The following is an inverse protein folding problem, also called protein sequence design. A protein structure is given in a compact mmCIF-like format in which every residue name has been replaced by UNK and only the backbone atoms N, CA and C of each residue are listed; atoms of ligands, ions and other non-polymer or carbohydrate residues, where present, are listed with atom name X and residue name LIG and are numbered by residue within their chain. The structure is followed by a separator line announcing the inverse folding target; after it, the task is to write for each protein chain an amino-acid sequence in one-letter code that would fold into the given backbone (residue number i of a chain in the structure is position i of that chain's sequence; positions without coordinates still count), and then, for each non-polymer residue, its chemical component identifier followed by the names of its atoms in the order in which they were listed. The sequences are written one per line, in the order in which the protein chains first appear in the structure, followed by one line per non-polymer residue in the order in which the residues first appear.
data_IF_138494024542
#
_entry.id   IF_138494024542
#
_cell.length_a   1.000
_cell.length_b   1.000
_cell.length_c   1.000
_cell.angle_alpha   90.00
_cell.angle_beta   90.00
_cell.angle_gamma   90.00
#
_symmetry.space_group_name_H-M   'P 1'
#
loop_
_entity.id
_entity.type
_entity.pdbx_description
1 polymer ?
#
# COMPACT_ATOMS: atom_id res chain seq x y z
N UNK A 1 8.78 35.21 11.82
CA UNK A 1 8.56 33.77 11.27
C UNK A 1 7.87 32.97 11.55
N UNK A 2 7.32 32.41 10.01
CA UNK A 2 6.19 31.66 10.39
C UNK A 2 6.69 29.98 11.34
N UNK A 3 5.41 30.06 12.04
CA UNK A 3 5.53 28.04 12.98
C UNK A 3 5.67 27.33 12.01
N UNK A 4 6.62 26.81 11.73
CA UNK A 4 6.44 25.23 11.48
C UNK A 4 5.91 24.41 11.79
N UNK A 5 4.31 23.64 11.04
CA UNK A 5 3.77 22.89 11.43
C UNK A 5 4.43 21.45 11.84
N UNK A 6 4.05 21.14 13.08
CA UNK A 6 3.98 20.12 13.22
C UNK A 6 2.64 19.03 13.75
N UNK A 7 2.69 18.03 13.23
CA UNK A 7 1.48 16.88 13.52
C UNK A 7 1.85 15.70 14.74
N UNK A 8 0.98 16.05 15.71
CA UNK A 8 0.90 15.85 16.71
C UNK A 8 1.07 14.21 17.11
N UNK A 9 0.28 13.54 15.99
CA UNK A 9 0.02 12.17 15.61
C UNK A 9 1.66 11.33 14.22
N UNK A 10 2.15 12.22 14.28
CA UNK A 10 3.45 11.83 12.81
C UNK A 10 3.97 10.26 13.60
N UNK A 11 4.25 10.09 15.01
CA UNK A 11 4.58 8.71 15.08
C UNK A 11 3.60 7.63 15.17
N UNK A 12 2.36 8.08 15.31
CA UNK A 12 1.12 6.93 15.21
C UNK A 12 1.01 6.31 13.55
N UNK A 13 1.28 7.52 12.97
CA UNK A 13 0.97 7.48 11.78
C UNK A 13 2.09 6.66 10.76
N UNK A 14 3.14 6.53 11.15
CA UNK A 14 4.58 6.17 11.31
C UNK A 14 4.49 4.65 11.49
N UNK A 15 3.84 4.65 12.66
CA UNK A 15 3.41 2.98 12.86
C UNK A 15 2.37 2.24 12.20
N UNK A 16 1.66 3.56 11.61
CA UNK A 16 0.32 2.76 11.14
C UNK A 16 1.16 2.04 9.49
N UNK A 17 1.97 3.08 8.86
CA UNK A 17 2.73 2.88 7.88
C UNK A 17 3.45 1.20 7.48
N UNK A 18 4.10 1.38 8.75
CA UNK A 18 4.90 0.22 9.14
C UNK A 18 4.00 -1.23 8.99
N UNK A 19 2.65 -0.82 9.97
CA UNK A 19 2.16 -2.31 10.03
C UNK A 19 1.42 -2.42 8.48
N UNK A 20 0.87 -1.85 8.18
CA UNK A 20 0.57 -2.09 6.46
C UNK A 20 1.57 -2.74 5.73
N UNK A 21 2.60 -2.26 5.39
CA UNK A 21 3.89 -2.59 4.94
C UNK A 21 4.43 -3.98 5.10
N UNK A 22 4.19 -3.98 6.98
CA UNK A 22 4.63 -5.56 7.07
C UNK A 22 2.93 -6.53 6.71
N UNK A 23 1.96 -5.99 6.28
CA UNK A 23 0.72 -7.09 6.20
C UNK A 23 0.62 -7.09 4.51
N UNK A 24 1.17 -6.24 3.67
CA UNK A 24 1.79 -6.36 2.52
C UNK A 24 2.59 -7.73 2.25
N UNK A 25 4.09 -7.33 2.81
CA UNK A 25 4.48 -8.58 2.95
C UNK A 25 4.20 -9.81 3.20
N UNK A 26 3.39 -10.00 3.92
CA UNK A 26 2.75 -11.59 4.31
C UNK A 26 1.60 -12.09 3.18
N UNK A 27 1.34 -11.17 2.83
CA UNK A 27 0.19 -10.95 1.67
C UNK A 27 1.29 -11.35 0.34
N UNK A 28 2.04 -10.74 0.21
CA UNK A 28 3.30 -11.26 -1.14
C UNK A 28 3.90 -12.71 -0.80
N UNK A 29 3.91 -13.12 0.14
CA UNK A 29 4.54 -14.36 0.81
C UNK A 29 3.76 -15.74 0.54
N UNK A 30 2.06 -15.09 0.91
CA UNK A 30 1.38 -16.01 0.67
C UNK A 30 1.03 -16.34 -1.19
N UNK A 31 0.89 -15.06 -1.78
CA UNK A 31 0.76 -15.01 -3.16
C UNK A 31 1.86 -15.88 -3.07
N UNK A 32 3.24 -16.19 -3.20
CA UNK A 32 4.15 -16.81 -3.40
C UNK A 32 3.90 -18.33 -3.33
N UNK A 33 3.65 -18.61 -2.29
CA UNK A 33 3.74 -20.36 -1.79
C UNK A 33 2.41 -20.47 -2.35
N UNK A 34 1.30 -19.83 -2.84
CA UNK A 34 0.21 -20.05 -3.84
C UNK A 34 0.38 -20.72 -5.04
N UNK A 35 1.55 -19.77 -5.32
CA UNK A 35 2.50 -20.11 -6.73
C UNK A 35 2.75 -21.08 -6.80
N UNK A 36 3.85 -21.81 -6.10
CA UNK A 36 4.68 -22.74 -5.65
C UNK A 36 4.02 -24.11 -5.71
N UNK A 37 3.01 -23.54 -4.89
CA UNK A 37 2.27 -25.36 -4.77
C UNK A 37 1.06 -25.41 -6.32
N UNK A 38 0.86 -24.76 -6.64
CA UNK A 38 0.23 -25.15 -8.42
C UNK A 38 0.74 -25.13 -9.01
N UNK A 39 2.25 -24.79 -9.23
CA UNK A 39 3.34 -25.41 -9.87
C UNK A 39 3.59 -26.75 -10.10
N UNK A 40 4.25 -27.10 -8.42
CA UNK A 40 4.30 -28.40 -7.62
C UNK A 40 2.79 -29.17 -8.07
N UNK A 41 1.45 -28.53 -7.96
CA UNK A 41 0.58 -29.68 -8.49
C UNK A 41 0.59 -30.09 -9.98
N UNK A 42 0.80 -29.09 -10.87
CA UNK A 42 0.89 -28.65 -11.91
C UNK A 42 2.09 -29.98 -12.48
N UNK A 43 3.34 -29.98 -11.86
CA UNK A 43 4.30 -31.17 -12.09
C UNK A 43 4.31 -32.81 -11.89
N UNK A 44 2.78 -32.51 -10.18
CA UNK A 44 1.91 -33.78 -10.25
C UNK A 44 1.31 -34.51 -11.38
N UNK A 45 0.18 -33.31 -12.06
CA UNK A 45 -0.28 -33.90 -12.75
C UNK A 45 0.00 -33.97 -14.30
N UNK A 46 1.13 -33.63 -14.69
CA UNK A 46 2.24 -34.16 -15.93
C UNK A 46 2.49 -35.36 -15.69
N UNK A 47 3.20 -35.56 -14.31
CA UNK A 47 3.84 -36.90 -13.89
C UNK A 47 2.47 -38.19 -14.43
N UNK A 48 1.40 -37.90 -13.71
CA UNK A 48 0.46 -38.44 -14.05
C UNK A 48 0.10 -39.01 -15.28
N UNK A 49 0.11 -37.82 -16.11
CA UNK A 49 -0.13 -37.74 -17.61
C UNK A 49 0.66 -39.01 -18.67
N UNK A 50 1.80 -38.47 -18.11
CA UNK A 50 3.01 -38.87 -18.43
C UNK A 50 2.83 -40.88 -18.89
N UNK A 51 3.24 -41.18 -17.10
CA UNK A 51 2.82 -42.64 -16.37
C UNK A 51 1.57 -43.69 -17.42
N UNK A 52 0.48 -41.91 -16.97
CA UNK A 52 -0.76 -43.15 -17.84
C UNK A 52 -0.07 -43.74 -19.23
N UNK A 53 0.22 -42.41 -20.24
CA UNK A 53 0.94 -43.04 -21.50
C UNK A 53 1.85 -44.01 -21.80
N UNK A 54 3.22 -43.80 -20.85
CA UNK A 54 3.89 -44.98 -20.97
C UNK A 54 3.30 -46.23 -20.36
N UNK A 55 2.28 -46.79 -19.63
CA UNK A 55 1.55 -47.71 -19.08
C UNK A 55 0.34 -48.45 -20.83
N UNK A 56 0.15 -47.11 -21.72
CA UNK A 56 -0.20 -47.51 -22.64
C UNK A 56 0.34 -47.90 -24.10
N UNK A 57 1.52 -47.53 -23.92
CA UNK A 57 2.98 -47.75 -25.14
C UNK A 57 3.08 -49.23 -24.42
N UNK A 58 3.71 -49.79 -23.12
CA UNK A 58 3.83 -50.99 -22.84
C UNK A 58 2.74 -51.71 -23.09
N UNK A 59 1.49 -51.67 -23.05
CA UNK A 59 0.90 -52.98 -23.73
C UNK A 59 0.56 -53.31 -24.84
N UNK A 60 0.94 -52.67 -25.32
CA UNK A 60 0.50 -52.50 -26.61
C UNK A 60 1.92 -53.80 -28.18
N UNK A 61 2.92 -53.82 -26.99
CA UNK A 61 3.69 -55.09 -26.83
C UNK A 61 3.42 -56.33 -26.94
N UNK A 62 2.57 -56.67 -26.52
CA UNK A 62 1.96 -57.82 -26.40
C UNK A 62 2.75 -58.81 -25.40
N UNK A 63 3.15 -58.67 -24.70
CA UNK A 63 3.54 -59.07 -23.29
C UNK A 63 3.04 -58.81 -21.97
N UNK A 64 2.12 -58.69 -21.14
CA UNK A 64 1.60 -58.26 -19.57
C UNK A 64 2.73 -58.43 -18.97
N UNK A 65 3.61 -57.60 -18.20
CA UNK A 65 4.07 -57.71 -17.21
C UNK A 65 3.62 -57.61 -15.69
N UNK A 66 3.09 -58.33 -14.88
CA UNK A 66 2.22 -58.03 -13.77
C UNK A 66 2.79 -57.51 -12.97
N UNK A 67 4.19 -57.21 -12.76
CA UNK A 67 4.80 -56.82 -11.75
C UNK A 67 4.78 -55.16 -12.14
N UNK A 68 5.36 -55.01 -12.99
CA UNK A 68 5.35 -53.63 -14.09
C UNK A 68 3.94 -52.85 -13.59
N UNK A 69 2.83 -53.41 -14.23
CA UNK A 69 1.44 -53.51 -13.96
C UNK A 69 0.97 -52.45 -12.54
N UNK A 70 1.68 -53.40 -11.67
CA UNK A 70 1.90 -52.93 -10.25
C UNK A 70 2.21 -52.28 -9.88
N UNK A 71 3.72 -52.06 -10.07
CA UNK A 71 4.30 -50.45 -9.88
C UNK A 71 3.79 -49.03 -10.45
N UNK A 72 3.22 -49.25 -11.59
CA UNK A 72 3.16 -48.26 -12.35
C UNK A 72 1.60 -47.63 -11.33
N UNK A 73 0.77 -48.53 -10.96
CA UNK A 73 -0.62 -48.40 -10.08
C UNK A 73 -0.20 -47.97 -9.27
N UNK A 74 0.34 -48.51 -7.94
CA UNK A 74 1.21 -48.03 -7.09
C UNK A 74 2.26 -46.15 -7.01
N UNK A 75 2.34 -46.39 -8.43
CA UNK A 75 3.32 -44.69 -8.23
C UNK A 75 2.19 -44.03 -8.38
N UNK A 76 0.79 -43.73 -9.71
CA UNK A 76 0.16 -43.79 -9.77
C UNK A 76 -0.82 -43.13 -8.60
N UNK A 77 -0.87 -44.01 -7.83
CA UNK A 77 -1.82 -44.35 -6.69
C UNK A 77 -1.06 -42.87 -5.86
N UNK A 78 0.19 -42.86 -4.97
CA UNK A 78 1.04 -42.06 -4.69
C UNK A 78 1.50 -40.73 -5.13
N UNK A 79 1.07 -40.56 -6.70
CA UNK A 79 0.80 -38.85 -7.40
C UNK A 79 -0.49 -38.68 -7.26
N UNK A 80 -1.40 -39.61 -7.72
CA UNK A 80 -2.57 -38.67 -6.92
C UNK A 80 -3.18 -38.57 -5.59
N UNK A 81 -2.57 -39.18 -4.56
CA UNK A 81 -2.51 -38.40 -3.35
C UNK A 81 -1.67 -37.25 -3.68
N UNK A 82 -0.56 -37.12 -3.92
CA UNK A 82 0.21 -35.58 -3.75
C UNK A 82 -0.60 -34.59 -4.45
N UNK A 83 -1.05 -35.03 -5.71
CA UNK A 83 -2.35 -33.79 -6.42
C UNK A 83 -3.27 -33.36 -5.11
N UNK A 84 -4.05 -34.63 -4.51
CA UNK A 84 -4.95 -34.40 -3.27
C UNK A 84 -4.50 -33.37 -2.23
N UNK A 85 -3.15 -33.89 -1.86
CA UNK A 85 -2.23 -32.81 -0.77
C UNK A 85 -2.00 -31.70 -1.29
N UNK A 86 -1.77 -31.27 -2.50
CA UNK A 86 -1.19 -30.16 -3.12
C UNK A 86 -2.77 -29.40 -3.28
N UNK A 87 -4.06 -29.67 -3.31
CA UNK A 87 -5.38 -28.81 -3.69
C UNK A 87 -5.61 -28.44 -2.11
N UNK A 88 -5.18 -30.12 -1.07
CA UNK A 88 -5.74 -29.52 0.42
C UNK A 88 -4.92 -28.28 0.81
N UNK A 89 -4.08 -28.23 0.63
CA UNK A 89 -2.88 -26.97 0.82
C UNK A 89 -3.36 -26.01 0.25
N UNK A 90 -3.54 -25.69 -1.04
CA UNK A 90 -3.81 -24.85 -1.78
C UNK A 90 -5.23 -23.92 -0.79
N UNK A 91 -5.99 -24.94 -1.09
CA UNK A 91 -7.96 -24.09 -0.13
C UNK A 91 -7.23 -23.60 1.15
N UNK A 92 -5.93 -24.12 1.55
CA UNK A 92 -5.68 -23.64 2.76
C UNK A 92 -5.10 -21.80 2.90
N UNK A 93 -4.01 -22.29 2.09
CA UNK A 93 -2.99 -21.22 1.67
C UNK A 93 -4.06 -20.25 1.12
N UNK A 94 -5.10 -20.03 0.00
CA UNK A 94 -6.06 -19.31 -0.11
C UNK A 94 -7.42 -18.98 1.13
N UNK A 95 -7.81 -19.70 1.82
CA UNK A 95 -8.35 -19.33 2.54
C UNK A 95 -7.80 -18.28 4.07
N UNK A 96 -6.71 -18.33 4.14
CA UNK A 96 -5.36 -17.50 4.96
C UNK A 96 -5.08 -16.22 4.04
N UNK A 97 -5.05 -16.74 2.74
CA UNK A 97 -4.90 -14.89 2.05
C UNK A 97 -5.89 -14.03 2.09
N UNK A 98 -7.53 -14.59 1.78
CA UNK A 98 -8.72 -13.90 2.50
C UNK A 98 -8.40 -13.67 3.33
N UNK A 99 -8.35 -13.90 4.70
CA UNK A 99 -7.98 -13.17 5.88
C UNK A 99 -7.35 -12.44 5.54
N UNK A 100 -5.98 -12.56 5.38
CA UNK A 100 -5.07 -11.46 5.31
C UNK A 100 -5.34 -10.36 4.65
N UNK A 101 -5.89 -10.51 3.66
CA UNK A 101 -6.43 -9.19 2.63
C UNK A 101 -7.68 -8.34 3.45
N UNK A 102 -8.36 -8.78 4.50
CA UNK A 102 -8.99 -8.32 5.02
C UNK A 102 -8.26 -7.35 6.50
N UNK A 103 -7.32 -8.33 6.90
CA UNK A 103 -6.02 -7.24 7.95
C UNK A 103 -5.53 -6.48 7.09
N UNK A 104 -5.14 -6.38 6.26
CA UNK A 104 -4.42 -5.57 5.21
C UNK A 104 -5.41 -3.81 4.69
N UNK A 105 -6.61 -4.32 4.69
CA UNK A 105 -7.64 -3.59 4.16
C UNK A 105 -8.47 -2.55 5.48
N UNK A 106 -8.50 -3.19 6.45
CA UNK A 106 -8.34 -2.45 7.66
C UNK A 106 -7.25 -1.64 8.09
N UNK A 107 -5.70 -2.50 7.93
CA UNK A 107 -4.25 -1.48 8.11
C UNK A 107 -4.35 -0.37 7.25
N UNK A 108 -4.80 -0.32 5.76
CA UNK A 108 -5.06 0.88 4.99
C UNK A 108 -6.05 1.96 5.63
N UNK A 109 -6.92 1.29 5.49
CA UNK A 109 -7.78 2.25 6.20
C UNK A 109 -7.82 3.33 7.50
N UNK A 110 -6.85 2.44 8.54
CA UNK A 110 -6.32 3.02 9.66
C UNK A 110 -5.20 4.16 9.43
N UNK A 111 -4.61 3.37 8.10
CA UNK A 111 -3.25 5.10 8.20
C UNK A 111 -3.95 6.14 7.29
N UNK A 112 -4.79 5.49 6.10
CA UNK A 112 -5.68 6.64 5.66
C UNK A 112 -6.49 7.61 6.38
N UNK A 113 -7.27 6.99 7.40
CA UNK A 113 -7.94 8.41 8.89
C UNK A 113 -6.36 9.13 9.14
N UNK A 114 -5.43 8.72 9.72
CA UNK A 114 -4.67 9.79 10.04
C UNK A 114 -3.63 10.16 9.12
N UNK A 115 -3.68 10.30 7.80
CA UNK A 115 -3.12 10.73 6.52
C UNK A 115 -4.55 11.79 6.56
N UNK A 116 -5.56 12.17 6.52
CA UNK A 116 -6.95 12.84 5.81
C UNK A 116 -6.90 14.06 7.08
N UNK A 117 -6.74 13.28 8.18
CA UNK A 117 -6.76 14.02 9.71
C UNK A 117 -5.20 14.97 9.46
N UNK A 118 -4.04 14.67 9.13
CA UNK A 118 -2.81 15.50 9.05
C UNK A 118 -3.30 16.32 7.56
N UNK A 119 -3.73 15.90 6.95
CA UNK A 119 -3.69 16.93 5.18
C UNK A 119 -4.90 17.88 5.80
N UNK A 120 -6.14 17.54 6.91
CA UNK A 120 -6.82 18.82 7.60
C UNK A 120 -6.13 19.46 8.36
N UNK A 121 -5.29 19.24 9.24
CA UNK A 121 -4.46 20.42 9.99
C UNK A 121 -3.38 21.46 9.42
N UNK A 122 -2.96 20.28 7.84
CA UNK A 122 -2.04 21.75 7.26
C UNK A 122 -2.72 22.37 6.35
N UNK A 123 -3.65 22.12 6.27
CA UNK A 123 -4.73 22.92 5.61
C UNK A 123 -5.38 24.26 6.22
N UNK A 124 -5.48 24.06 7.59
CA UNK A 124 -5.98 25.02 8.54
C UNK A 124 -4.88 25.71 8.67
N UNK A 125 -3.54 25.20 8.96
CA UNK A 125 -2.44 25.96 9.66
C UNK A 125 -2.25 26.61 8.56
N UNK A 126 -2.09 26.41 6.79
CA UNK A 126 -1.37 27.39 5.80
C UNK A 126 -2.61 28.45 6.17
N UNK A 127 -4.39 28.15 5.87
CA UNK A 127 -5.12 29.21 6.18
C UNK A 127 -5.18 30.48 7.07
N UNK A 128 -5.08 29.58 8.39
CA UNK A 128 -4.12 30.96 9.56
C UNK A 128 -3.21 31.51 9.45
N UNK A 129 -2.13 30.92 8.47
CA UNK A 129 -0.78 31.64 8.36
C UNK A 129 -1.06 33.01 7.30
N UNK A 130 -2.11 32.38 6.11
CA UNK A 130 -2.20 33.80 5.16
C UNK A 130 -2.97 34.67 5.74
N UNK A 131 -4.21 34.16 6.48
CA UNK A 131 -4.91 35.40 7.14
C UNK A 131 -3.97 35.94 8.62
N UNK A 132 -3.20 35.90 9.27
CA UNK A 132 -2.30 36.48 10.10
C UNK A 132 -1.29 37.43 9.17
N UNK A 133 -0.83 36.68 7.82
CA UNK A 133 0.02 37.36 6.62
C UNK A 133 -0.43 38.66 6.26
N UNK A 134 -2.36 38.63 5.67
CA UNK A 134 -2.58 39.47 5.18
C UNK A 134 -3.51 40.40 6.57
N UNK A 135 -3.35 40.07 7.66
CA UNK A 135 -3.49 41.07 8.62
C UNK A 135 -2.50 42.05 8.72
N UNK A 136 -1.52 41.39 9.14
CA UNK A 136 0.50 42.15 9.17
C UNK A 136 0.67 42.95 8.30
N UNK A 137 0.09 42.78 6.74
CA UNK A 137 0.38 43.38 5.57
C UNK A 137 -0.71 44.60 5.83
N UNK A 138 -1.79 44.38 5.62
CA UNK A 138 -3.21 45.35 5.68
C UNK A 138 -2.53 46.31 7.33
N UNK A 139 -2.21 45.94 8.46
CA UNK A 139 -1.63 46.84 9.84
C UNK A 139 -0.57 48.04 8.93
N UNK A 140 0.68 47.25 7.94
CA UNK A 140 1.91 47.75 7.83
C UNK A 140 1.47 48.85 6.88
N UNK A 141 0.41 48.50 5.52
CA UNK A 141 -0.08 49.21 4.48
C UNK A 141 -1.43 50.52 5.31
N UNK A 142 -1.28 50.35 6.57
CA UNK A 142 -1.89 51.77 7.69
C UNK A 142 -0.99 52.19 8.16
N UNK A 143 -0.30 51.52 8.48
CA UNK A 143 0.75 52.48 9.40
C UNK A 143 1.42 53.38 8.13
N UNK A 144 1.87 53.14 7.07
CA UNK A 144 2.65 53.71 6.20
C UNK A 144 1.81 54.90 5.50
N UNK A 145 0.22 54.69 5.65
CA UNK A 145 -0.77 55.43 4.68
C UNK A 145 -0.75 56.45 5.76
N UNK A 146 -1.09 56.21 7.12
CA UNK A 146 -1.02 57.74 8.23
C UNK A 146 0.61 58.28 8.29
N UNK A 147 1.60 57.46 8.28
CA UNK A 147 2.97 58.42 8.14
C UNK A 147 2.69 59.45 6.63
N UNK A 148 2.84 58.64 5.52
CA UNK A 148 2.98 59.81 4.46
C UNK A 148 2.03 60.62 4.51
N UNK A 149 0.82 60.35 4.90
CA UNK A 149 -0.23 61.64 5.43
C UNK A 149 -0.09 62.42 6.20
N UNK A 150 0.93 62.28 7.18
CA UNK A 150 1.77 63.37 8.22
C UNK A 150 3.00 63.75 7.74
N UNK A 151 3.50 63.20 6.93
CA UNK A 151 4.89 63.99 6.03
C UNK A 151 4.47 64.70 5.38
N UNK A 152 3.71 64.33 4.45
CA UNK A 152 3.00 65.21 3.04
C UNK A 152 2.29 66.52 3.91
N UNK A 153 1.46 66.68 5.11
CA UNK A 153 0.81 67.52 5.75
C UNK A 153 1.95 68.29 6.72
N UNK A 154 2.79 67.93 6.99
CA UNK A 154 4.32 68.87 7.45
C UNK A 154 4.88 69.69 6.52
N UNK A 155 4.83 68.39 5.30
CA UNK A 155 5.39 69.52 4.04
C UNK A 155 4.58 71.05 3.24
N UNK A 156 3.11 70.45 3.77
CA UNK A 156 2.10 71.89 3.18
C UNK A 156 2.84 72.79 4.47
N UNK A 157 2.91 72.55 5.72
CA UNK A 157 2.71 73.86 6.59
C UNK A 157 4.49 74.46 6.84
N UNK A 158 5.63 73.46 5.80
CA UNK A 158 6.69 74.56 6.30
C UNK A 158 7.36 75.14 4.94
N UNK A 159 5.79 75.12 3.66
CA UNK A 159 5.99 76.11 2.49
C UNK A 159 5.91 77.04 2.90
N UNK A 160 6.65 78.68 2.56
CA UNK A 160 6.85 79.54 3.20
C UNK A 160 6.01 80.30 1.47
N UNK A 161 4.96 81.24 2.22
CA UNK A 161 4.31 81.94 1.60
C UNK A 161 5.39 82.67 0.15
N UNK A 162 5.66 82.55 -0.87
CA UNK A 162 5.86 83.66 -2.13
C UNK A 162 5.65 84.46 -2.22
N UNK A 163 6.19 85.80 -1.82
CA UNK A 163 5.79 87.25 -2.18
C UNK A 163 5.78 87.00 -3.35
N UNK A 164 4.38 87.72 -3.58
CA UNK A 164 4.21 88.49 -5.20
C UNK A 164 5.55 89.50 -5.92
#
# INVERSE_FOLDING_TARGET
MAKRFTFRFATMLKIRQQREDEQKRIVAERLRQIGQTRDHRSVLQRQIHDEVNAIRDSQNDGAIDIQQVMRHRHWLSHLHRGVLEADARLRFLEARLAQERVVLAEAVKQRKILEKLKERQWQRHLHEGNLREMKEGDELATVRYVFGREADARKLRIRPLQPA
#
